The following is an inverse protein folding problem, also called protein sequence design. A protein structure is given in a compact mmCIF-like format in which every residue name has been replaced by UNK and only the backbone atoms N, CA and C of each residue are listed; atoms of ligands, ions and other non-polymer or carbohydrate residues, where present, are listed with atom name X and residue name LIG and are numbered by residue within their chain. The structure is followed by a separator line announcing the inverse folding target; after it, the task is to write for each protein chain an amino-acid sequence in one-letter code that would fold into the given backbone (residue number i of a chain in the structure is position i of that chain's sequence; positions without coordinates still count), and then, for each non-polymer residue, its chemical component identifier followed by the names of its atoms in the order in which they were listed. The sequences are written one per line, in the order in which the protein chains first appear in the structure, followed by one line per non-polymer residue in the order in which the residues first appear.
data_IF_056359497513
#
_entry.id   IF_056359497513
#
_cell.length_a   1.000
_cell.length_b   1.000
_cell.length_c   1.000
_cell.angle_alpha   90.00
_cell.angle_beta   90.00
_cell.angle_gamma   90.00
#
_symmetry.space_group_name_H-M   'P 1'
#
loop_
_entity.id
_entity.type
_entity.pdbx_description
1 polymer ?
#
# COMPACT_ATOMS: atom_id res chain seq x y z
N UNK A 1 -63.42 24.34 13.93
CA UNK A 1 -63.58 24.10 15.72
C UNK A 1 -62.22 24.30 16.64
N UNK A 2 -61.96 25.44 16.96
CA UNK A 2 -60.52 25.76 17.77
C UNK A 2 -59.75 24.42 18.58
N UNK A 3 -58.61 24.51 18.42
CA UNK A 3 -57.85 23.82 19.18
C UNK A 3 -57.58 23.75 20.87
N UNK A 4 -57.92 23.30 21.30
CA UNK A 4 -57.84 22.98 22.95
C UNK A 4 -56.66 23.06 23.26
N UNK A 5 -56.86 24.11 25.03
CA UNK A 5 -55.19 23.61 25.56
C UNK A 5 -54.99 22.09 25.56
N UNK A 6 -53.93 21.48 25.44
CA UNK A 6 -53.77 20.20 26.30
C UNK A 6 -52.36 20.33 27.31
N UNK A 7 -52.38 20.00 28.41
CA UNK A 7 -51.21 19.54 29.24
C UNK A 7 -50.50 18.96 28.79
N UNK A 8 -49.11 19.04 29.28
CA UNK A 8 -47.84 18.95 28.72
C UNK A 8 -47.24 17.69 29.92
N UNK A 9 -47.85 16.30 29.47
CA UNK A 9 -47.64 15.09 30.07
C UNK A 9 -47.87 13.88 28.94
N UNK A 10 -47.73 12.71 29.55
CA UNK A 10 -47.64 11.34 28.59
C UNK A 10 -49.47 11.50 28.03
N UNK A 11 -49.21 11.26 26.62
CA UNK A 11 -51.06 10.94 26.09
C UNK A 11 -51.02 9.23 26.18
N UNK A 12 -52.08 9.21 27.16
CA UNK A 12 -52.20 7.62 27.74
C UNK A 12 -52.79 6.90 26.45
N UNK A 13 -53.82 7.41 25.69
CA UNK A 13 -54.71 6.92 24.67
C UNK A 13 -53.90 6.37 23.85
N UNK A 14 -53.66 5.72 23.32
CA UNK A 14 -52.97 4.66 21.97
C UNK A 14 -53.15 5.60 20.78
N UNK A 15 -54.47 6.06 20.47
CA UNK A 15 -54.19 6.45 18.90
C UNK A 15 -54.43 8.09 18.97
N UNK A 16 -54.58 8.43 19.97
CA UNK A 16 -54.61 10.24 20.32
C UNK A 16 -52.93 10.55 20.19
N UNK A 17 -52.34 9.61 20.89
CA UNK A 17 -50.71 10.20 21.22
C UNK A 17 -50.54 9.38 19.48
N UNK A 18 -50.46 8.55 18.78
CA UNK A 18 -50.11 8.46 17.34
C UNK A 18 -50.65 9.43 16.43
N UNK A 19 -51.97 10.17 16.38
CA UNK A 19 -52.62 11.09 15.75
C UNK A 19 -51.63 12.77 16.24
N UNK A 20 -51.25 12.65 17.63
CA UNK A 20 -50.39 13.66 18.22
C UNK A 20 -48.82 13.88 17.53
N UNK A 21 -48.30 12.29 18.10
CA UNK A 21 -47.09 12.20 17.53
C UNK A 21 -46.95 12.54 16.00
N UNK A 22 -47.98 12.01 14.94
CA UNK A 22 -47.36 12.81 13.59
C UNK A 22 -47.23 13.73 13.07
N UNK A 23 -48.58 14.43 13.78
CA UNK A 23 -48.85 16.08 13.82
C UNK A 23 -47.76 16.94 14.15
N UNK A 24 -47.07 16.79 15.79
CA UNK A 24 -46.41 17.48 16.05
C UNK A 24 -44.94 17.32 15.40
N UNK A 25 -44.62 16.09 14.89
CA UNK A 25 -43.25 15.33 14.62
C UNK A 25 -42.98 16.35 13.18
N UNK A 26 -44.06 16.50 12.37
CA UNK A 26 -44.36 17.22 11.09
C UNK A 26 -44.33 18.67 11.45
N UNK A 27 -44.86 19.11 12.48
CA UNK A 27 -44.92 20.54 12.52
C UNK A 27 -43.31 21.20 13.33
N UNK A 28 -42.71 20.12 13.78
CA UNK A 28 -41.07 20.40 14.59
C UNK A 28 -40.21 20.20 13.45
N UNK A 29 -40.60 19.31 12.53
CA UNK A 29 -39.55 19.09 11.33
C UNK A 29 -39.82 20.76 10.12
N UNK A 30 -41.08 21.34 9.92
CA UNK A 30 -41.36 22.97 9.69
C UNK A 30 -40.21 23.63 10.32
N UNK A 31 -40.48 23.88 11.44
CA UNK A 31 -39.55 24.81 12.37
C UNK A 31 -38.38 24.64 12.18
N UNK A 32 -38.04 23.22 12.58
CA UNK A 32 -36.68 23.06 12.06
C UNK A 32 -36.17 23.84 10.25
N UNK A 33 -36.98 23.61 9.75
CA UNK A 33 -36.58 23.73 8.57
C UNK A 33 -36.51 25.34 8.26
N UNK A 34 -37.63 26.04 8.97
CA UNK A 34 -37.85 27.19 9.49
C UNK A 34 -36.39 27.79 9.79
N UNK A 35 -36.06 27.24 10.70
CA UNK A 35 -34.60 27.55 11.71
C UNK A 35 -33.17 27.64 10.33
N UNK A 36 -33.25 26.71 9.76
CA UNK A 36 -32.33 26.23 8.54
C UNK A 36 -32.38 27.28 7.40
N UNK A 37 -33.52 27.27 7.21
CA UNK A 37 -33.33 28.66 6.16
C UNK A 37 -33.46 30.22 6.21
N UNK A 38 -33.94 30.26 7.54
CA UNK A 38 -33.97 31.67 7.79
C UNK A 38 -32.52 32.22 8.75
N UNK A 39 -31.84 31.59 9.26
CA UNK A 39 -30.81 31.73 9.75
C UNK A 39 -29.37 31.19 9.22
N UNK A 40 -29.70 30.30 8.32
CA UNK A 40 -28.52 29.57 7.49
C UNK A 40 -28.00 28.59 8.48
N UNK A 41 -28.35 28.34 9.63
CA UNK A 41 -28.43 26.79 10.31
C UNK A 41 -28.56 25.84 9.83
N UNK A 42 -26.93 25.19 9.89
CA UNK A 42 -27.12 23.74 10.35
C UNK A 42 -27.99 23.04 11.02
N UNK A 43 -29.13 22.11 10.74
CA UNK A 43 -29.50 21.93 11.62
C UNK A 43 -30.44 19.90 11.56
N UNK A 44 -30.05 19.51 12.55
CA UNK A 44 -30.14 17.61 12.72
C UNK A 44 -31.66 17.87 13.54
N UNK A 45 -32.37 16.45 13.04
CA UNK A 45 -33.38 16.27 13.80
C UNK A 45 -33.51 14.47 13.87
N UNK A 46 -33.66 14.21 14.89
CA UNK A 46 -33.61 12.44 15.05
C UNK A 46 -35.02 12.30 16.02
N UNK A 47 -35.82 11.75 15.61
CA UNK A 47 -37.28 11.34 16.50
C UNK A 47 -37.12 9.34 16.42
N UNK A 48 -37.22 9.14 17.66
CA UNK A 48 -37.47 7.38 17.51
C UNK A 48 -39.04 7.48 17.95
N UNK A 49 -40.12 6.71 17.16
CA UNK A 49 -41.06 5.96 17.80
C UNK A 49 -40.95 5.06 18.83
N UNK A 50 -41.96 5.15 20.10
CA UNK A 50 -42.30 4.09 20.91
C UNK A 50 -42.29 2.59 20.38
N UNK A 51 -42.82 2.71 18.98
CA UNK A 51 -42.10 0.89 18.20
C UNK A 51 -41.03 1.02 17.45
N UNK A 52 -39.77 2.14 17.58
CA UNK A 52 -38.53 1.99 17.18
C UNK A 52 -38.64 2.16 15.65
N UNK A 53 -39.12 2.89 15.15
CA UNK A 53 -39.31 3.48 14.21
C UNK A 53 -38.50 5.00 13.67
N UNK A 54 -37.45 5.05 13.11
CA UNK A 54 -36.95 6.18 13.17
C UNK A 54 -37.43 7.05 12.42
N UNK A 55 -37.26 8.63 12.63
CA UNK A 55 -37.79 9.76 11.62
C UNK A 55 -36.62 10.24 12.01
N UNK A 56 -35.94 11.10 10.68
CA UNK A 56 -34.89 11.83 10.54
C UNK A 56 -35.06 13.24 9.65
N UNK A 57 -34.55 14.08 9.69
CA UNK A 57 -34.55 15.33 8.87
C UNK A 57 -32.72 16.19 9.34
N UNK A 58 -32.02 16.21 8.35
CA UNK A 58 -30.67 17.30 8.27
C UNK A 58 -30.80 18.24 7.13
N UNK A 59 -30.63 19.10 7.57
CA UNK A 59 -30.13 20.08 6.14
C UNK A 59 -29.31 19.55 5.54
N UNK A 60 -29.02 20.32 3.76
CA UNK A 60 -28.53 19.69 2.69
C UNK A 60 -27.03 18.80 2.76
N UNK A 61 -26.32 19.48 4.25
CA UNK A 61 -25.33 18.68 4.57
C UNK A 61 -25.20 17.61 4.87
N UNK A 62 -26.34 16.38 4.58
CA UNK A 62 -26.30 15.26 4.94
C UNK A 62 -26.73 15.28 6.41
N UNK A 63 -26.88 14.23 7.16
CA UNK A 63 -27.53 13.74 8.56
C UNK A 63 -25.65 13.47 8.98
N UNK A 64 -24.63 12.64 8.43
CA UNK A 64 -23.08 12.17 8.35
C UNK A 64 -22.53 13.93 8.78
N UNK A 65 -22.43 14.32 8.14
CA UNK A 65 -21.40 15.83 8.82
C UNK A 65 -21.83 16.58 9.55
N UNK A 66 -23.26 16.52 9.65
CA UNK A 66 -23.63 17.44 11.32
C UNK A 66 -23.44 16.59 12.86
N UNK A 67 -23.78 14.93 12.01
CA UNK A 67 -23.01 14.53 12.99
C UNK A 67 -21.82 14.09 13.76
N UNK A 68 -20.83 14.70 12.36
CA UNK A 68 -19.47 13.99 12.71
C UNK A 68 -18.65 15.19 13.10
N UNK A 69 -20.07 16.82 12.69
CA UNK A 69 -19.31 18.19 13.61
C UNK A 69 -19.73 18.34 14.75
N UNK A 70 -20.56 17.44 15.09
CA UNK A 70 -21.14 17.50 16.78
C UNK A 70 -20.14 17.15 17.32
N UNK A 71 -19.89 15.73 17.13
CA UNK A 71 -18.80 15.11 17.81
C UNK A 71 -17.76 15.53 17.62
N UNK A 72 -17.29 16.10 16.65
CA UNK A 72 -15.85 16.89 16.87
C UNK A 72 -16.04 18.20 17.93
N UNK A 73 -17.02 19.06 17.79
CA UNK A 73 -17.41 19.72 18.61
C UNK A 73 -17.52 19.54 20.26
N UNK A 74 -18.28 18.33 20.39
CA UNK A 74 -18.51 18.02 22.04
C UNK A 74 -17.24 17.56 22.47
N UNK A 75 -16.12 16.71 21.44
CA UNK A 75 -15.21 16.69 21.98
C UNK A 75 -14.28 18.14 22.96
N UNK A 76 -14.18 18.91 21.74
CA UNK A 76 -13.36 20.24 22.21
C UNK A 76 -14.08 20.88 23.27
N UNK A 77 -15.62 20.93 23.62
CA UNK A 77 -16.03 21.56 24.64
C UNK A 77 -15.86 21.17 26.00
N UNK A 78 -15.86 18.94 25.95
CA UNK A 78 -15.75 18.87 26.92
C UNK A 78 -14.28 18.63 27.84
N UNK A 79 -12.80 18.87 26.65
CA UNK A 79 -12.14 19.33 27.14
C UNK A 79 -11.73 20.38 27.90
N UNK A 80 -12.16 21.80 27.94
CA UNK A 80 -12.49 22.87 28.57
C UNK A 80 -13.40 23.15 30.14
N UNK A 81 -14.13 21.77 29.76
CA UNK A 81 -14.99 21.64 31.38
C UNK A 81 -14.21 20.73 32.64
N UNK A 82 -13.81 19.92 32.51
CA UNK A 82 -12.63 20.41 33.71
C UNK A 82 -12.58 17.94 33.67
N UNK A 83 -11.07 17.67 33.98
CA UNK A 83 -11.00 16.71 35.03
C UNK A 83 -11.69 15.30 34.87
N UNK A 84 -11.51 14.26 34.25
CA UNK A 84 -11.53 12.89 34.53
C UNK A 84 -12.56 11.76 34.42
N UNK A 85 -13.95 12.24 34.43
CA UNK A 85 -14.51 11.13 35.18
C UNK A 85 -15.70 10.94 33.74
N UNK A 86 -15.63 11.67 32.69
CA UNK A 86 -16.52 11.60 31.11
C UNK A 86 -15.78 11.18 30.13
N UNK A 87 -14.47 10.99 30.27
CA UNK A 87 -13.78 10.36 28.90
C UNK A 87 -13.98 8.94 28.49
N UNK A 88 -14.82 8.35 29.36
CA UNK A 88 -15.32 6.53 29.46
C UNK A 88 -16.11 6.85 28.87
N UNK A 89 -16.64 7.03 28.07
CA UNK A 89 -18.14 7.07 27.27
C UNK A 89 -17.76 7.12 25.97
N UNK A 90 -17.14 7.62 25.39
CA UNK A 90 -16.63 7.60 24.18
C UNK A 90 -15.31 6.76 23.49
N UNK A 91 -14.86 6.40 24.42
CA UNK A 91 -13.91 5.61 24.25
C UNK A 91 -14.48 4.21 24.28
N UNK A 92 -15.71 3.86 25.18
CA UNK A 92 -16.21 2.73 25.78
C UNK A 92 -16.47 1.93 24.92
N UNK A 93 -16.82 2.52 23.63
CA UNK A 93 -17.36 1.44 22.16
C UNK A 93 -15.42 1.56 21.37
N UNK A 94 -15.25 2.32 20.87
CA UNK A 94 -14.03 2.34 20.43
C UNK A 94 -12.69 1.49 20.84
N UNK A 95 -12.69 1.93 22.18
CA UNK A 95 -11.46 1.08 22.87
C UNK A 95 -11.30 -0.69 22.55
N UNK A 96 -12.84 -0.97 23.03
CA UNK A 96 -13.16 -2.11 22.93
C UNK A 96 -12.05 -2.82 21.46
N UNK A 97 -13.27 -2.42 20.33
CA UNK A 97 -12.92 -2.72 19.22
C UNK A 97 -11.44 -2.86 18.74
N UNK A 98 -10.42 -1.59 18.99
CA UNK A 98 -9.21 -0.77 19.05
C UNK A 98 -7.99 -2.16 19.66
N UNK A 99 -8.65 -2.33 21.35
CA UNK A 99 -8.02 -3.37 21.83
C UNK A 99 -8.33 -4.61 21.24
N UNK A 100 -9.46 -5.09 20.78
CA UNK A 100 -9.73 -6.73 20.23
C UNK A 100 -8.98 -6.77 18.89
N UNK A 101 -8.74 -6.13 18.25
CA UNK A 101 -7.68 -6.08 17.11
C UNK A 101 -6.46 -5.44 17.32
N UNK A 102 -6.13 -4.96 18.22
CA UNK A 102 -4.25 -5.03 18.70
C UNK A 102 -4.03 -6.56 19.37
N UNK A 103 -5.17 -7.28 19.43
CA UNK A 103 -5.07 -8.77 20.04
C UNK A 103 -4.83 -9.66 19.30
N UNK A 104 -5.75 -9.85 18.60
CA UNK A 104 -5.43 -10.04 17.41
C UNK A 104 -4.46 -9.87 16.36
N UNK A 105 -3.86 -9.09 16.20
CA UNK A 105 -2.73 -8.62 15.64
C UNK A 105 -1.66 -9.19 16.24
N UNK A 106 -1.37 -8.77 17.68
CA UNK A 106 -0.04 -9.40 18.22
C UNK A 106 -0.29 -11.01 18.47
N UNK A 107 -1.58 -11.47 18.68
CA UNK A 107 -1.03 -13.07 18.12
C UNK A 107 -0.78 -13.31 16.74
N UNK A 108 -1.37 -13.04 15.62
CA UNK A 108 -0.82 -12.88 14.41
C UNK A 108 0.70 -13.18 14.35
N UNK A 109 1.37 -11.87 14.83
CA UNK A 109 2.95 -11.55 14.61
C UNK A 109 3.48 -12.96 15.98
N UNK A 110 2.97 -13.36 16.95
CA UNK A 110 3.30 -14.73 17.31
C UNK A 110 3.46 -15.98 16.91
N UNK A 111 1.96 -16.39 16.29
CA UNK A 111 1.62 -17.48 15.19
C UNK A 111 2.86 -17.42 14.25
N UNK A 112 2.97 -15.96 13.17
CA UNK A 112 4.09 -15.98 12.34
C UNK A 112 5.65 -16.11 13.03
N UNK A 113 5.65 -15.88 14.00
CA UNK A 113 7.19 -16.21 14.74
C UNK A 113 7.71 -17.52 15.49
N UNK A 114 6.26 -18.64 14.75
CA UNK A 114 6.13 -20.08 15.75
C UNK A 114 5.28 -20.07 16.64
N UNK A 115 5.10 -18.74 17.33
CA UNK A 115 4.35 -19.41 18.49
C UNK A 115 3.17 -19.49 18.68
N UNK A 116 2.16 -20.17 20.17
CA UNK A 116 1.04 -19.89 19.91
C UNK A 116 0.68 -21.28 19.00
N UNK A 117 1.28 -22.02 18.68
CA UNK A 117 0.15 -23.06 17.29
C UNK A 117 -0.70 -24.19 17.63
N UNK A 118 -0.15 -24.42 18.93
CA UNK A 118 -1.07 -25.69 19.32
C UNK A 118 -2.82 -25.68 18.83
N UNK A 119 -3.42 -24.26 19.66
CA UNK A 119 -4.63 -24.11 19.27
C UNK A 119 -5.38 -24.07 17.85
N UNK A 120 -4.44 -23.92 16.63
CA UNK A 120 -4.71 -23.32 15.66
C UNK A 120 -4.83 -25.24 15.00
N UNK A 121 -5.67 -24.92 14.31
CA UNK A 121 -6.40 -25.86 13.57
C UNK A 121 -5.68 -26.40 11.92
N UNK A 122 -5.45 -27.67 11.24
CA UNK A 122 -4.74 -27.95 10.79
C UNK A 122 -4.98 -26.94 9.47
N UNK A 123 -5.74 -26.15 8.93
CA UNK A 123 -6.84 -25.34 7.83
C UNK A 123 -5.68 -24.42 7.99
N UNK A 124 -5.79 -23.64 9.06
CA UNK A 124 -5.30 -22.39 9.83
C UNK A 124 -3.79 -22.45 9.78
N UNK A 125 -3.43 -23.56 10.15
CA UNK A 125 -2.06 -23.80 10.16
C UNK A 125 -1.33 -23.79 8.36
N UNK A 126 -1.96 -24.12 7.67
CA UNK A 126 -1.96 -24.04 6.21
C UNK A 126 -1.68 -22.87 5.60
N UNK A 127 -2.83 -22.13 5.69
CA UNK A 127 -3.29 -20.78 5.40
C UNK A 127 -1.95 -19.88 6.11
N UNK A 128 -1.29 -20.11 7.23
CA UNK A 128 -0.34 -19.58 8.03
C UNK A 128 1.05 -19.47 7.01
N UNK A 129 1.19 -20.85 7.03
CA UNK A 129 2.19 -21.33 5.78
C UNK A 129 2.46 -20.49 4.19
N UNK A 130 0.63 -20.78 3.30
CA UNK A 130 0.89 -19.64 2.83
C UNK A 130 1.05 -18.44 2.51
N UNK A 131 0.70 -17.78 3.68
CA UNK A 131 1.16 -16.80 3.96
C UNK A 131 2.27 -16.07 3.91
N UNK A 132 3.09 -17.09 4.80
CA UNK A 132 4.59 -17.12 5.07
C UNK A 132 5.18 -17.09 3.12
N UNK A 133 4.99 -18.11 2.85
CA UNK A 133 5.87 -18.25 1.43
C UNK A 133 5.19 -17.02 0.43
N UNK A 134 4.21 -16.91 0.46
CA UNK A 134 3.73 -15.86 -0.40
C UNK A 134 4.48 -14.24 -0.48
N UNK A 135 4.71 -14.35 1.32
CA UNK A 135 5.28 -13.13 1.73
C UNK A 135 6.66 -12.85 1.07
N UNK A 136 7.68 -14.66 1.68
CA UNK A 136 9.52 -14.66 1.01
C UNK A 136 8.94 -14.80 -0.26
N UNK A 137 8.47 -14.74 -0.94
CA UNK A 137 8.60 -14.41 -2.46
C UNK A 137 8.86 -13.16 -2.55
N UNK A 138 7.69 -12.43 -2.05
CA UNK A 138 7.55 -10.95 -2.83
C UNK A 138 8.91 -10.14 -2.22
N UNK A 139 9.71 -10.75 -0.65
CA UNK A 139 10.33 -10.24 -0.30
C UNK A 139 11.42 -10.63 -1.31
N UNK A 140 12.29 -11.89 -1.94
CA UNK A 140 13.00 -12.21 -2.67
C UNK A 140 12.90 -11.53 -3.99
N UNK A 141 11.75 -11.55 -4.69
CA UNK A 141 11.38 -10.75 -5.68
C UNK A 141 12.01 -9.55 -5.47
N UNK A 142 11.72 -8.45 -4.85
CA UNK A 142 11.81 -6.98 -4.14
C UNK A 142 13.55 -6.92 -4.22
N UNK A 143 14.53 -8.17 -3.57
CA UNK A 143 15.60 -8.36 -3.45
C UNK A 143 16.38 -8.16 -4.83
N UNK A 144 15.33 -9.12 -5.70
CA UNK A 144 16.66 -9.45 -6.65
C UNK A 144 16.08 -8.85 -7.74
N UNK A 145 15.37 -7.37 -7.72
CA UNK A 145 14.88 -6.47 -8.45
C UNK A 145 16.12 -5.31 -8.11
N UNK A 146 16.01 -5.07 -6.97
CA UNK A 146 17.21 -4.05 -6.55
C UNK A 146 18.60 -4.46 -7.16
N UNK A 147 18.84 -5.38 -6.12
CA UNK A 147 20.11 -6.19 -6.98
C UNK A 147 20.51 -6.13 -8.65
N UNK A 148 19.23 -6.23 -9.23
CA UNK A 148 19.26 -6.71 -10.54
C UNK A 148 19.61 -4.95 -11.13
N UNK A 149 19.08 -3.89 -10.80
CA UNK A 149 18.79 -2.60 -10.95
C UNK A 149 20.16 -2.03 -10.69
N UNK A 150 21.50 -2.19 -9.57
CA UNK A 150 22.26 -2.06 -9.18
C UNK A 150 23.37 -2.72 -10.07
N UNK A 151 23.14 -3.84 -10.63
CA UNK A 151 23.81 -4.96 -12.01
C UNK A 151 23.85 -3.59 -12.92
N UNK A 152 22.61 -3.36 -13.70
CA UNK A 152 22.83 -2.75 -14.83
C UNK A 152 22.94 -1.30 -14.73
N UNK A 153 23.20 -0.44 -13.48
CA UNK A 153 23.35 0.92 -13.11
C UNK A 153 25.09 0.41 -13.40
N UNK A 154 26.13 -0.39 -12.67
CA UNK A 154 27.41 -0.76 -12.58
C UNK A 154 27.90 -0.88 -14.37
N UNK A 155 26.85 -1.77 -15.09
CA UNK A 155 27.62 -2.30 -16.09
C UNK A 155 27.58 -1.10 -17.20
N UNK A 156 26.16 0.01 -16.93
CA UNK A 156 26.17 1.26 -17.81
C UNK A 156 27.13 1.87 -17.71
N UNK A 157 27.65 2.05 -16.54
CA UNK A 157 28.81 3.33 -15.86
C UNK A 157 30.36 2.41 -16.50
N UNK A 158 30.55 1.39 -16.53
CA UNK A 158 31.35 0.85 -17.06
C UNK A 158 31.91 0.82 -18.36
N UNK A 159 30.32 1.21 -19.17
CA UNK A 159 30.30 1.10 -20.58
C UNK A 159 30.77 2.53 -20.98
N UNK A 160 30.13 3.32 -20.09
CA UNK A 160 30.38 4.90 -20.37
C UNK A 160 32.33 5.05 -20.35
N UNK A 161 32.89 4.60 -19.49
CA UNK A 161 34.41 4.65 -19.14
C UNK A 161 35.20 3.86 -20.18
N UNK A 162 34.72 3.26 -21.02
CA UNK A 162 35.37 1.99 -21.77
C UNK A 162 35.01 3.68 -23.20
N UNK A 163 33.88 3.79 -23.39
CA UNK A 163 33.77 4.70 -24.42
C UNK A 163 34.35 6.13 -23.81
N UNK A 164 34.53 6.56 -22.79
CA UNK A 164 35.37 7.75 -22.91
C UNK A 164 37.25 7.06 -22.94
N UNK A 165 37.63 6.21 -22.65
CA UNK A 165 38.89 5.77 -22.88
C UNK A 165 39.19 5.58 -24.22
N UNK A 166 38.11 5.02 -25.18
CA UNK A 166 38.69 4.91 -26.35
C UNK A 166 38.75 6.18 -26.69
N UNK A 167 37.97 7.09 -26.78
CA UNK A 167 37.49 9.21 -26.72
C UNK A 167 39.25 9.34 -26.63
N UNK A 168 39.62 9.31 -25.51
CA UNK A 168 41.13 9.86 -25.20
C UNK A 168 42.24 9.07 -25.74
N UNK A 169 42.34 7.90 -25.99
CA UNK A 169 43.55 7.04 -26.74
C UNK A 169 43.19 7.34 -27.99
N UNK A 170 42.31 7.83 -28.67
CA UNK A 170 41.92 8.47 -30.46
C UNK A 170 42.60 9.59 -30.52
N UNK A 171 42.31 10.66 -29.20
CA UNK A 171 42.79 11.85 -29.26
C UNK A 171 44.28 12.20 -29.39
N UNK A 172 44.55 11.22 -28.32
CA UNK A 172 46.06 11.35 -28.42
C UNK A 172 47.04 10.70 -29.60
N UNK A 173 46.24 9.89 -30.38
CA UNK A 173 46.69 9.13 -31.44
C UNK A 173 46.87 9.97 -32.38
N UNK A 174 45.91 10.88 -32.50
CA UNK A 174 45.80 12.11 -33.68
C UNK A 174 46.60 13.41 -32.97
N UNK A 175 47.07 13.60 -31.86
CA UNK A 175 47.98 14.54 -30.88
C UNK A 175 49.29 14.04 -32.19
N UNK A 176 49.40 12.84 -31.47
CA UNK A 176 50.90 12.23 -32.06
C UNK A 176 51.48 12.28 -33.56
N UNK A 177 50.02 11.95 -34.29
CA UNK A 177 50.35 12.86 -35.53
C UNK A 177 50.18 13.76 -36.47
N UNK A 178 50.06 14.59 -35.69
CA UNK A 178 50.11 16.14 -35.79
C UNK A 178 51.29 16.33 -35.47
N UNK A 179 52.13 15.89 -34.48
CA UNK A 179 53.58 16.26 -34.03
C UNK A 179 55.08 15.57 -34.51
N UNK A 180 54.54 14.89 -35.53
CA UNK A 180 55.78 14.37 -35.92
C UNK A 180 55.90 14.88 -37.99
N UNK A 181 56.80 16.19 -37.35
CA UNK A 181 56.84 16.29 -39.15
C UNK A 181 57.31 15.21 -39.99
N UNK A 182 57.01 15.28 -41.21
CA UNK A 182 57.75 14.01 -42.12
C UNK A 182 59.25 14.40 -43.18
N UNK A 183 59.89 13.79 -41.91
CA UNK A 183 61.23 13.41 -43.04
C UNK A 183 61.06 12.23 -43.80
N UNK A 184 60.82 12.78 -44.83
CA UNK A 184 60.89 11.33 -45.78
C UNK A 184 62.48 11.08 -45.70
N UNK A 185 62.60 9.77 -46.80
CA UNK A 185 63.00 9.63 -48.04
C UNK A 185 62.40 8.74 -48.42
N UNK A 186 62.82 8.98 -49.86
CA UNK A 186 61.96 8.39 -51.46
C UNK A 186 62.74 7.06 -51.61
N UNK A 187 62.17 6.09 -51.84
CA UNK A 187 63.05 4.87 -52.77
C UNK A 187 61.48 4.70 -53.65
N UNK A 188 62.26 4.50 -54.31
CA UNK A 188 61.29 4.38 -56.11
C UNK A 188 60.64 2.88 -55.83
N UNK A 189 59.50 2.97 -56.15
CA UNK A 189 58.34 1.41 -56.17
C UNK A 189 58.74 0.95 -57.44
N UNK A 190 59.49 0.37 -58.16
CA UNK A 190 58.86 -0.19 -59.74
C UNK A 190 57.59 -1.14 -59.99
N UNK A 191 56.97 -0.19 -60.17
CA UNK A 191 55.50 -1.21 -60.68
C UNK A 191 55.50 -2.23 -62.03
N UNK A 192 55.11 -3.34 -61.75
CA UNK A 192 54.56 -5.00 -62.86
C UNK A 192 53.07 -4.53 -62.27
N UNK A 193 52.45 -4.33 -63.67
CA UNK A 193 50.94 -4.73 -63.24
C UNK A 193 50.69 -6.66 -63.08
N UNK A 194 49.42 -6.94 -62.49
CA UNK A 194 48.67 -8.25 -62.89
C UNK A 194 47.18 -8.34 -62.14
N UNK A 195 46.50 -8.40 -62.67
CA UNK A 195 45.16 -8.48 -62.27
C UNK A 195 45.20 -9.53 -61.78
N UNK A 196 44.59 -10.17 -60.70
CA UNK A 196 44.06 -11.70 -60.56
C UNK A 196 42.97 -11.42 -59.78
N UNK A 197 41.71 -12.10 -59.59
CA UNK A 197 40.34 -12.22 -59.46
C UNK A 197 40.84 -12.61 -58.20
N UNK A 198 39.95 -11.96 -57.00
CA UNK A 198 39.49 -12.84 -56.09
C UNK A 198 38.61 -13.83 -55.99
N UNK A 199 38.48 -15.34 -56.05
CA UNK A 199 37.60 -16.19 -56.07
C UNK A 199 37.18 -16.53 -54.38
N UNK A 200 35.55 -16.74 -54.42
CA UNK A 200 34.78 -16.70 -53.28
C UNK A 200 34.68 -18.17 -52.94
N UNK A 201 34.78 -18.41 -51.44
CA UNK A 201 34.06 -19.62 -51.26
C UNK A 201 33.51 -19.49 -49.65
N UNK A 202 32.17 -19.94 -50.05
CA UNK A 202 31.39 -19.64 -48.87
C UNK A 202 31.06 -21.50 -48.05
N UNK A 203 30.86 -21.31 -46.85
CA UNK A 203 30.54 -22.63 -46.73
C UNK A 203 29.35 -22.51 -44.95
N UNK A 204 28.46 -22.44 -45.09
CA UNK A 204 27.39 -22.64 -44.38
C UNK A 204 27.44 -23.85 -43.38
N UNK A 205 27.45 -23.83 -41.93
CA UNK A 205 27.32 -24.73 -40.60
C UNK A 205 26.34 -24.78 -40.15
N UNK A 206 25.34 -25.46 -40.05
CA UNK A 206 24.20 -25.98 -39.24
C UNK A 206 24.25 -26.00 -38.06
N UNK A 207 23.26 -25.83 -36.75
CA UNK A 207 22.93 -26.68 -35.42
C UNK A 207 22.43 -28.22 -35.94
N UNK A 208 23.07 -29.17 -34.95
CA UNK A 208 21.51 -29.25 -34.02
C UNK A 208 22.10 -29.95 -32.66
N UNK A 209 20.67 -29.09 -31.71
CA UNK A 209 20.34 -30.38 -30.97
C UNK A 209 20.85 -31.10 -29.73
N UNK A 210 20.67 -31.06 -28.74
CA UNK A 210 20.36 -31.82 -27.55
C UNK A 210 20.74 -33.07 -27.63
N UNK A 211 20.90 -33.28 -25.72
CA UNK A 211 21.07 -34.40 -25.04
C UNK A 211 22.12 -35.89 -24.90
N UNK A 212 23.12 -35.55 -24.24
CA UNK A 212 22.99 -36.36 -22.57
C UNK A 212 23.64 -36.39 -21.67
N UNK A 213 23.04 -36.77 -20.42
CA UNK A 213 23.86 -37.17 -19.32
C UNK A 213 25.18 -36.53 -18.54
N UNK A 214 25.33 -35.46 -17.73
CA UNK A 214 26.20 -35.95 -16.53
C UNK A 214 25.39 -35.42 -15.23
N UNK A 215 25.24 -36.51 -14.44
CA UNK A 215 24.62 -36.45 -13.00
C UNK A 215 25.48 -35.65 -12.60
N UNK A 216 25.15 -34.65 -11.53
CA UNK A 216 25.94 -33.76 -10.30
C UNK A 216 24.84 -33.73 -8.85
N UNK A 217 25.68 -34.02 -8.17
CA UNK A 217 25.33 -34.70 -6.92
C UNK A 217 25.03 -33.73 -6.13
N UNK A 218 23.54 -33.78 -5.79
CA UNK A 218 22.95 -32.99 -4.43
C UNK A 218 23.53 -32.45 -3.23
N UNK A 219 24.91 -32.06 -2.99
CA UNK A 219 25.45 -31.63 -1.61
C UNK A 219 24.65 -30.53 -1.27
N UNK A 220 23.54 -30.69 -0.46
CA UNK A 220 22.83 -29.90 0.56
C UNK A 220 23.76 -29.64 1.52
N UNK A 221 23.97 -28.34 1.09
CA UNK A 221 25.46 -27.65 1.83
C UNK A 221 24.12 -26.55 3.04
N UNK A 222 23.90 -27.16 4.10
CA UNK A 222 22.92 -26.59 4.94
C UNK A 222 23.65 -25.05 5.39
N UNK A 223 22.64 -23.47 5.00
CA UNK A 223 23.16 -22.52 5.27
C UNK A 223 23.93 -21.82 6.36
N UNK A 224 24.63 -21.31 6.83
CA UNK A 224 25.56 -21.07 8.10
C UNK A 224 24.56 -20.12 9.29
N UNK A 225 23.60 -19.99 9.04
CA UNK A 225 22.53 -19.10 9.73
C UNK A 225 21.91 -20.42 10.74
N UNK A 226 21.94 -21.92 10.24
CA UNK A 226 21.08 -23.15 10.76
C UNK A 226 21.85 -23.71 11.82
N UNK A 227 22.96 -23.47 12.02
CA UNK A 227 24.08 -23.37 13.14
C UNK A 227 23.64 -22.62 13.56
N UNK A 228 22.88 -22.19 15.36
CA UNK A 228 22.57 -22.53 16.40
C UNK A 228 21.50 -22.65 16.85
N UNK A 229 22.10 -23.16 18.31
CA UNK A 229 21.53 -23.93 19.41
C UNK A 229 21.57 -25.02 20.10
N UNK A 230 23.08 -24.96 20.43
CA UNK A 230 23.16 -26.10 21.38
C UNK A 230 24.10 -25.36 22.78
N UNK A 231 23.94 -25.74 23.12
CA UNK A 231 24.27 -25.11 25.01
C UNK A 231 23.99 -23.92 25.46
N UNK A 232 22.66 -23.85 26.57
CA UNK A 232 22.82 -23.78 28.26
C UNK A 232 22.18 -24.76 28.97
N UNK A 233 23.47 -25.26 29.73
CA UNK A 233 22.92 -26.04 31.05
C UNK A 233 22.73 -25.14 32.10
#
# INVERSE_FOLDING_TARGET
MGRGRVQLKRIENKISRQVTFSKRRAGLLKKAHEISVLCDAEVALIVFSTKGKLYEYSTESSMERILERYERNAYVEQQLVTNDAELQGCWSLEYPNLKSRIEVLEKNIRNFMGGDLEPLSLRELQYLEQQIDTSLKRLRNRKERALQDQNNMLAKKAQLQLKEKERTLTEQQNQMAQNSSPLMPTFPSLTIGGNIQVMMRGSVIDEPDENQTRQNMRSTVVPWWMHDHVNHS
#
